data_IF_045276614808
#
_entry.id   IF_045276614808
#
_cell.length_a   1.000
_cell.length_b   1.000
_cell.length_c   1.000
_cell.angle_alpha   90.00
_cell.angle_beta   90.00
_cell.angle_gamma   90.00
#
_symmetry.space_group_name_H-M   'P 1'
#
loop_
_entity.id
_entity.type
_entity.pdbx_description
1 polymer ?
#
# COMPACT_ATOMS: atom_id res chain seq x y z
N UNK A 1 11.56 -3.71 5.09
CA UNK A 1 12.65 -3.11 3.79
C UNK A 1 13.66 -4.09 4.02
N UNK A 2 14.30 -4.18 3.05
CA UNK A 2 15.66 -5.00 2.60
C UNK A 2 16.39 -4.32 2.13
N UNK A 3 18.11 -5.08 2.35
CA UNK A 3 19.12 -4.25 1.65
C UNK A 3 19.16 -3.15 1.92
N UNK A 4 19.01 -2.74 2.38
CA UNK A 4 18.86 -0.80 2.91
C UNK A 4 20.02 -0.09 2.62
N UNK A 5 21.13 -1.14 2.82
CA UNK A 5 22.88 -0.82 3.22
C UNK A 5 23.21 -0.37 2.00
N UNK A 6 22.21 -0.85 0.86
CA UNK A 6 22.93 -0.71 -0.80
C UNK A 6 21.89 0.53 -1.19
N UNK A 7 22.93 0.73 -2.19
CA UNK A 7 22.12 2.12 -3.44
C UNK A 7 20.35 1.07 -3.86
N UNK A 8 19.51 2.00 -4.18
CA UNK A 8 17.70 1.65 -4.66
C UNK A 8 18.96 0.19 -6.00
N UNK A 9 19.49 0.45 -7.20
CA UNK A 9 19.73 0.00 -7.84
C UNK A 9 20.40 -1.49 -7.79
N UNK A 10 21.11 -1.32 -7.00
CA UNK A 10 22.37 -2.88 -6.75
C UNK A 10 20.69 -3.14 -5.32
N UNK A 11 19.96 -2.75 -4.85
CA UNK A 11 18.65 -3.27 -4.12
C UNK A 11 18.09 -4.17 -4.75
N UNK A 12 17.71 -3.37 -6.25
CA UNK A 12 17.16 -4.15 -6.92
C UNK A 12 17.61 -5.43 -7.69
N UNK A 13 18.55 -5.07 -8.57
CA UNK A 13 19.24 -6.39 -8.84
C UNK A 13 18.98 -7.70 -7.79
N UNK A 14 19.92 -7.41 -6.81
CA UNK A 14 20.17 -8.31 -5.38
C UNK A 14 18.97 -8.92 -5.28
N UNK A 15 17.80 -7.83 -5.08
CA UNK A 15 16.38 -8.66 -4.77
C UNK A 15 15.51 -9.61 -6.18
N UNK A 16 15.72 -9.26 -7.33
CA UNK A 16 15.77 -9.64 -8.59
C UNK A 16 16.62 -11.58 -9.02
N UNK A 17 18.00 -11.21 -8.40
CA UNK A 17 18.83 -12.42 -8.32
C UNK A 17 18.67 -13.56 -7.52
N UNK A 18 17.93 -13.12 -6.46
CA UNK A 18 16.86 -14.20 -5.62
C UNK A 18 15.69 -14.49 -6.17
N UNK A 19 15.10 -14.07 -7.06
CA UNK A 19 14.13 -13.93 -7.67
C UNK A 19 12.47 -14.08 -7.49
N UNK A 20 13.08 -12.98 -6.55
CA UNK A 20 11.65 -11.96 -6.13
C UNK A 20 11.35 -10.81 -7.20
N UNK A 21 10.09 -10.38 -7.00
CA UNK A 21 9.71 -9.16 -7.63
C UNK A 21 9.76 -8.30 -6.60
N UNK A 22 10.05 -7.07 -6.95
CA UNK A 22 10.17 -5.77 -6.08
C UNK A 22 8.91 -4.86 -5.79
N UNK A 23 8.70 -4.19 -4.67
CA UNK A 23 7.91 -3.33 -4.68
C UNK A 23 9.10 -1.76 -4.35
N UNK A 24 7.82 -0.63 -5.10
CA UNK A 24 8.96 0.31 -5.00
C UNK A 24 8.26 2.14 -3.80
N UNK A 25 8.66 1.72 -2.79
CA UNK A 25 8.41 2.84 -1.88
C UNK A 25 8.68 4.40 -2.68
N UNK A 26 7.86 5.21 -2.55
CA UNK A 26 7.85 6.36 -2.76
C UNK A 26 8.95 6.65 -4.11
N UNK A 27 8.07 6.60 -5.15
CA UNK A 27 9.15 6.58 -6.55
C UNK A 27 9.69 7.84 -7.25
N UNK A 28 9.43 9.01 -6.26
CA UNK A 28 9.55 10.14 -6.73
C UNK A 28 11.21 10.52 -6.22
N UNK A 29 11.61 9.86 -5.04
CA UNK A 29 13.07 9.68 -4.36
C UNK A 29 14.23 8.84 -5.21
N UNK A 30 13.73 8.34 -6.60
CA UNK A 30 14.48 7.41 -7.46
C UNK A 30 14.22 8.21 -8.52
N UNK A 31 15.70 7.43 -9.09
CA UNK A 31 16.00 7.87 -10.72
C UNK A 31 15.12 6.71 -11.11
N UNK A 32 14.01 6.83 -11.91
CA UNK A 32 12.51 6.43 -13.00
C UNK A 32 13.00 5.37 -13.67
N UNK A 33 14.77 6.41 -14.15
CA UNK A 33 15.04 5.96 -15.74
C UNK A 33 16.09 4.86 -15.58
N UNK A 34 16.93 4.66 -14.98
CA UNK A 34 17.76 3.68 -13.76
C UNK A 34 16.71 2.24 -14.04
N UNK A 35 15.44 2.86 -12.94
CA UNK A 35 14.57 1.59 -12.85
C UNK A 35 13.84 1.15 -14.16
N UNK A 36 13.67 1.67 -15.03
CA UNK A 36 13.07 1.27 -16.34
C UNK A 36 14.05 0.27 -16.86
N UNK A 37 15.73 0.78 -16.98
CA UNK A 37 16.53 0.40 -17.62
C UNK A 37 16.77 -1.29 -16.82
N UNK A 38 16.69 -1.28 -15.51
CA UNK A 38 16.46 -2.67 -14.50
C UNK A 38 14.97 -3.73 -15.33
N UNK A 39 14.34 -3.03 -15.34
CA UNK A 39 12.73 -3.50 -16.06
C UNK A 39 13.20 -4.18 -17.47
N UNK A 40 14.01 -3.52 -18.24
CA UNK A 40 14.24 -3.74 -19.68
C UNK A 40 15.42 -5.00 -19.48
N UNK A 41 16.26 -4.86 -18.54
CA UNK A 41 17.18 -6.39 -18.24
C UNK A 41 16.39 -7.91 -18.09
N UNK A 42 15.13 -7.22 -17.59
CA UNK A 42 14.27 -8.68 -16.80
C UNK A 42 13.92 -8.28 -15.34
N UNK A 43 14.00 -7.21 -14.44
CA UNK A 43 13.10 -7.50 -13.50
C UNK A 43 11.64 -6.81 -13.74
N UNK A 44 11.35 -7.89 -12.29
CA UNK A 44 9.61 -7.74 -12.04
C UNK A 44 9.30 -6.74 -10.88
N UNK A 45 8.72 -5.72 -11.05
CA UNK A 45 7.94 -5.13 -10.12
C UNK A 45 6.80 -5.48 -9.74
N UNK A 46 6.57 -5.28 -8.60
CA UNK A 46 5.18 -6.20 -8.46
C UNK A 46 4.23 -4.64 -7.92
N UNK A 47 4.73 -3.90 -6.95
CA UNK A 47 3.50 -2.64 -6.62
C UNK A 47 4.70 -1.40 -6.10
N UNK A 48 3.77 -0.27 -6.46
CA UNK A 48 5.03 0.87 -5.31
C UNK A 48 3.40 2.08 -5.17
N UNK A 49 4.38 3.00 -4.33
CA UNK A 49 3.44 4.21 -4.48
C UNK A 49 2.54 5.11 -5.43
N UNK A 50 1.24 4.84 -4.87
CA UNK A 50 0.11 4.71 -6.23
C UNK A 50 0.12 6.35 -5.91
N UNK A 51 0.78 7.18 -5.40
CA UNK A 51 0.16 8.73 -5.10
C UNK A 51 1.21 9.59 -4.71
N UNK A 52 1.28 11.04 -4.18
CA UNK A 52 2.25 11.57 -4.01
C UNK A 52 2.14 12.52 -2.52
N UNK A 53 0.91 13.18 -2.70
CA UNK A 53 -0.15 13.63 -1.62
C UNK A 53 -1.54 13.63 -1.95
N UNK A 54 -2.24 14.04 -0.59
CA UNK A 54 -3.46 13.79 -0.59
C UNK A 54 -4.32 13.28 0.43
N UNK A 55 -5.24 13.31 1.04
CA UNK A 55 -5.98 11.98 1.70
C UNK A 55 -7.23 11.68 1.27
N UNK A 56 -7.87 10.71 1.78
CA UNK A 56 -9.32 9.98 1.32
C UNK A 56 -10.44 10.75 2.44
N UNK A 57 -10.22 11.78 3.27
CA UNK A 57 -11.61 11.59 4.49
C UNK A 57 -11.87 13.03 3.40
N UNK A 58 -11.51 14.03 3.10
CA UNK A 58 -11.68 15.87 2.91
C UNK A 58 -12.11 15.87 1.30
N UNK A 59 -12.58 16.78 0.62
CA UNK A 59 -12.67 17.18 -0.36
C UNK A 59 -11.60 17.54 -1.01
N UNK A 60 -10.67 18.61 -0.72
CA UNK A 60 -9.35 19.11 -0.94
C UNK A 60 -8.45 18.21 -1.09
N UNK A 61 -8.52 17.52 -0.23
CA UNK A 61 -7.18 16.42 -0.01
C UNK A 61 -7.78 14.75 -1.30
N UNK A 62 -9.08 15.06 -1.26
CA UNK A 62 -9.55 14.05 -2.15
C UNK A 62 -9.00 14.21 -3.69
N UNK A 63 -9.45 15.58 -3.69
CA UNK A 63 -8.52 16.30 -5.88
C UNK A 63 -7.13 16.10 -5.54
N UNK A 64 -6.30 16.29 -4.46
CA UNK A 64 -4.77 16.47 -4.18
C UNK A 64 -4.34 14.37 -4.67
N UNK A 65 -5.02 13.91 -4.01
CA UNK A 65 -5.05 12.67 -3.86
C UNK A 65 -5.42 11.94 -5.96
N UNK A 66 -5.96 12.15 -6.28
CA UNK A 66 -6.57 12.00 -7.05
C UNK A 66 -5.58 12.22 -8.91
N UNK A 67 -5.20 13.46 -8.25
CA UNK A 67 -3.93 14.92 -9.13
C UNK A 67 -2.95 13.87 -9.13
N UNK A 68 -2.18 13.38 -8.16
CA UNK A 68 -0.72 12.78 -7.58
C UNK A 68 -1.01 11.30 -7.66
N UNK A 69 -2.37 10.74 -7.76
CA UNK A 69 -2.45 9.19 -8.52
C UNK A 69 -2.04 8.88 -9.98
N UNK A 70 -3.06 9.96 -10.51
CA UNK A 70 -2.50 10.61 -12.11
C UNK A 70 -1.17 10.65 -12.51
N UNK A 71 -0.24 11.36 -11.46
CA UNK A 71 0.99 11.33 -11.38
C UNK A 71 1.11 10.16 -12.24
N UNK A 72 1.27 9.11 -10.69
CA UNK A 72 1.80 8.37 -10.24
C UNK A 72 1.46 7.23 -11.76
N UNK A 73 0.10 7.26 -12.15
CA UNK A 73 0.27 6.03 -13.58
C UNK A 73 1.09 6.22 -14.31
N UNK A 74 1.48 6.80 -15.30
CA UNK A 74 2.31 6.80 -16.38
C UNK A 74 3.75 6.30 -15.36
N UNK A 75 4.28 6.50 -14.92
CA UNK A 75 5.68 5.68 -14.12
C UNK A 75 5.19 4.15 -13.71
N UNK A 76 4.01 3.77 -13.09
CA UNK A 76 4.05 2.51 -13.11
C UNK A 76 3.72 1.76 -14.64
N UNK A 77 2.98 2.68 -15.61
CA UNK A 77 3.31 1.91 -16.84
C UNK A 77 4.12 2.02 -17.13
N UNK A 78 5.67 2.80 -17.32
CA UNK A 78 6.77 2.41 -17.48
C UNK A 78 7.59 1.20 -16.99
N UNK A 79 7.65 1.52 -16.11
CA UNK A 79 7.73 0.38 -14.72
C UNK A 79 7.25 -1.01 -15.12
N UNK A 80 5.91 -0.91 -15.89
CA UNK A 80 5.46 -2.58 -16.30
C UNK A 80 4.69 -2.47 -14.31
N UNK A 81 4.31 -1.65 -13.77
CA UNK A 81 3.88 -2.21 -12.56
C UNK A 81 2.20 -2.26 -12.22
N UNK A 82 1.69 -3.23 -12.10
CA UNK A 82 0.10 -3.56 -12.13
C UNK A 82 -0.41 -2.74 -10.75
N UNK A 83 0.13 -2.83 -9.50
CA UNK A 83 -0.42 -2.49 -8.25
C UNK A 83 0.52 -1.51 -7.68
N UNK A 84 -0.97 -0.14 -7.50
CA UNK A 84 -0.28 0.99 -6.87
C UNK A 84 -1.21 1.26 -5.49
N UNK A 85 0.01 1.42 -4.85
CA UNK A 85 -0.79 0.83 -3.17
C UNK A 85 -1.31 2.49 -2.74
N UNK A 86 -1.90 2.97 -1.41
CA UNK A 86 -2.20 4.12 -1.12
C UNK A 86 -2.56 4.11 0.12
N UNK A 87 -2.44 4.84 0.97
CA UNK A 87 -3.26 5.24 2.45
C UNK A 87 -4.28 6.03 2.58
N UNK A 88 -5.18 5.60 3.91
CA UNK A 88 -5.75 7.28 4.37
C UNK A 88 -5.36 8.46 4.37
N UNK A 89 -3.94 8.78 4.29
CA UNK A 89 -3.72 9.99 3.86
C UNK A 89 -2.70 10.24 3.80
N UNK A 90 -1.82 11.11 3.19
CA UNK A 90 -0.44 11.47 2.92
C UNK A 90 0.57 11.25 4.01
N UNK A 91 1.61 10.31 3.86
CA UNK A 91 2.99 10.08 5.52
C UNK A 91 3.86 10.88 4.64
N UNK A 92 5.26 11.15 5.54
CA UNK A 92 6.27 11.87 5.92
C UNK A 92 7.08 10.73 5.05
N UNK A 93 8.72 11.30 5.27
CA UNK A 93 9.62 10.74 5.25
C UNK A 93 9.64 8.87 6.20
N UNK A 94 9.20 9.58 7.75
CA UNK A 94 9.30 8.73 8.54
C UNK A 94 7.68 8.08 8.92
N UNK A 95 6.92 7.69 7.52
CA UNK A 95 5.62 7.28 7.71
C UNK A 95 4.71 8.20 8.62
N UNK A 96 5.20 8.70 9.04
CA UNK A 96 3.91 9.89 9.81
C UNK A 96 2.57 10.20 9.22
N UNK A 97 1.83 10.21 9.59
CA UNK A 97 0.86 10.82 9.05
C UNK A 97 0.66 12.98 8.56
N UNK A 98 1.29 13.22 7.28
CA UNK A 98 1.19 14.73 7.40
C UNK A 98 -0.06 15.53 8.09
N UNK A 99 -1.13 15.02 7.95
CA UNK A 99 -1.94 15.91 8.76
C UNK A 99 -2.74 14.70 9.41
N UNK A 100 -2.52 14.37 10.84
CA UNK A 100 -2.84 13.47 11.56
C UNK A 100 -4.86 13.36 11.65
N UNK A 101 -5.51 12.91 11.74
CA UNK A 101 -6.94 12.43 11.70
C UNK A 101 -7.36 11.56 13.33
N UNK A 102 -7.14 11.40 14.17
CA UNK A 102 -7.32 10.55 15.67
C UNK A 102 -8.52 9.59 15.47
N UNK A 103 -9.63 10.83 14.95
CA UNK A 103 -11.03 9.85 14.72
C UNK A 103 -11.53 10.03 13.29
N UNK A 104 -12.11 9.11 12.97
CA UNK A 104 -13.00 8.29 11.37
C UNK A 104 -14.61 9.22 11.90
N UNK A 105 -15.15 10.24 11.44
CA UNK A 105 -16.53 10.44 11.36
C UNK A 105 -17.14 9.58 10.12
N UNK A 106 -18.56 9.90 10.49
CA UNK A 106 -19.26 9.33 9.10
C UNK A 106 -19.14 10.33 7.68
N UNK A 107 -19.12 11.26 8.14
CA UNK A 107 -18.76 12.42 7.18
C UNK A 107 -17.28 11.94 6.24
N UNK A 108 -16.42 11.52 7.08
CA UNK A 108 -15.01 11.02 6.53
C UNK A 108 -15.16 9.55 5.69
N UNK A 109 -16.08 8.75 6.42
CA UNK A 109 -16.49 7.50 5.67
C UNK A 109 -16.80 8.22 4.40
N UNK A 110 -18.22 8.45 4.09
CA UNK A 110 -18.59 8.83 2.98
C UNK A 110 -17.81 9.28 2.07
N UNK A 111 -16.75 10.56 2.57
CA UNK A 111 -15.95 11.20 1.47
C UNK A 111 -14.58 9.79 1.04
N UNK A 112 -14.26 9.15 1.87
CA UNK A 112 -13.80 8.22 1.63
C UNK A 112 -14.10 7.20 0.61
N UNK A 113 -15.03 6.88 0.50
CA UNK A 113 -15.80 6.02 -0.11
C UNK A 113 -15.64 6.32 -1.88
N UNK A 114 -16.38 7.81 -1.70
CA UNK A 114 -16.51 8.24 -3.12
C UNK A 114 -15.23 8.72 -3.86
N UNK A 115 -13.90 8.90 -2.67
CA UNK A 115 -12.78 9.14 -3.32
C UNK A 115 -11.99 7.48 -3.89
N UNK A 116 -12.10 6.87 -3.43
CA UNK A 116 -11.97 5.11 -3.67
C UNK A 116 -12.72 4.98 -4.43
N UNK A 117 -13.75 4.98 -5.03
CA UNK A 117 -14.77 5.28 -6.04
C UNK A 117 -13.88 5.62 -7.30
N UNK A 118 -13.64 6.71 -7.12
CA UNK A 118 -12.38 7.87 -8.02
C UNK A 118 -11.98 7.31 -8.19
N UNK A 119 -10.88 6.94 -7.64
CA UNK A 119 -9.71 5.91 -7.98
C UNK A 119 -10.01 4.50 -8.48
N UNK A 120 -10.96 4.13 -8.15
CA UNK A 120 -11.05 2.59 -9.14
C UNK A 120 -11.26 2.50 -10.44
N UNK A 121 -12.05 4.26 -10.77
CA UNK A 121 -12.46 4.34 -11.95
C UNK A 121 -11.31 4.97 -12.93
N UNK A 122 -10.07 5.74 -12.32
CA UNK A 122 -8.92 5.61 -12.82
C UNK A 122 -7.90 4.71 -13.23
N UNK A 123 -8.00 3.76 -12.19
CA UNK A 123 -7.06 2.41 -12.40
C UNK A 123 -8.30 1.91 -13.32
N UNK A 124 -9.00 1.69 -13.40
CA UNK A 124 -9.93 1.18 -14.95
C UNK A 124 -9.52 1.80 -15.88
N UNK A 125 -9.35 3.06 -15.86
CA UNK A 125 -9.08 3.88 -17.30
C UNK A 125 -7.65 3.19 -17.85
N UNK A 126 -6.54 2.93 -16.60
CA UNK A 126 -5.39 2.80 -17.25
C UNK A 126 -4.65 1.52 -17.19
N UNK A 127 -5.96 0.64 -16.98
CA UNK A 127 -5.34 -0.72 -16.46
C UNK A 127 -4.67 -1.23 -15.00
N UNK A 128 -4.48 -0.19 -14.51
CA UNK A 128 -3.93 -1.02 -12.91
C UNK A 128 -4.96 -0.73 -12.07
N UNK A 129 -3.95 -1.35 -11.10
CA UNK A 129 -5.08 -1.55 -9.67
C UNK A 129 -4.86 -0.62 -8.59
N UNK A 130 -5.34 -0.03 -7.66
CA UNK A 130 -5.27 1.08 -6.73
C UNK A 130 -5.16 -0.18 -5.54
N UNK A 131 -4.55 -0.08 -4.25
CA UNK A 131 -4.73 -1.08 -3.34
C UNK A 131 -4.77 -0.19 -1.69
N UNK A 132 -5.50 -0.30 -1.10
CA UNK A 132 -5.44 0.61 -0.28
C UNK A 132 -5.08 -0.64 0.89
N UNK A 133 -4.03 0.30 1.59
CA UNK A 133 -3.01 -0.20 2.84
C UNK A 133 -3.68 -0.23 4.25
N UNK A 134 -3.56 -1.35 5.01
CA UNK A 134 -3.66 -1.44 6.47
C UNK A 134 -2.60 -1.26 7.30
N UNK A 135 -2.60 0.32 8.33
CA UNK A 135 -1.68 0.24 8.59
C UNK A 135 -1.41 0.19 10.28
N UNK A 136 -0.57 0.41 11.28
CA UNK A 136 -1.20 -0.09 12.57
C UNK A 136 -1.19 1.71 13.17
N UNK A 137 -1.79 2.21 14.52
CA UNK A 137 -1.69 3.43 14.83
C UNK A 137 -0.99 3.37 16.35
N UNK A 138 -0.72 2.08 17.20
CA UNK A 138 -0.27 2.02 18.15
C UNK A 138 0.96 1.95 18.24
N UNK A 139 1.69 1.72 17.21
CA UNK A 139 3.33 2.02 17.13
C UNK A 139 3.86 2.72 16.46
N UNK A 140 3.40 2.57 14.57
CA UNK A 140 4.19 3.09 13.88
C UNK A 140 3.49 4.28 12.69
N UNK A 141 2.02 4.54 13.04
CA UNK A 141 1.74 5.13 12.13
C UNK A 141 0.11 5.91 13.08
N UNK A 142 0.85 6.28 14.42
CA UNK A 142 -0.16 7.63 15.17
C UNK A 142 -0.91 8.22 14.35
N UNK A 143 -2.23 8.48 14.52
CA UNK A 143 -2.97 9.37 13.64
C UNK A 143 -3.15 9.06 12.44
N UNK A 144 -3.37 8.02 11.80
CA UNK A 144 -3.31 8.07 10.60
C UNK A 144 -5.00 6.93 10.00
N UNK A 145 -6.28 8.05 9.81
CA UNK A 145 -7.00 7.72 9.60
C UNK A 145 -7.37 6.61 8.62
N UNK A 146 -8.26 5.64 8.86
CA UNK A 146 -8.62 4.29 7.84
C UNK A 146 -7.31 3.19 7.97
N UNK A 147 -6.33 2.83 9.27
CA UNK A 147 -5.46 2.62 9.36
C UNK A 147 -5.80 0.90 9.49
N UNK A 148 -7.16 0.77 10.20
CA UNK A 148 -7.20 -0.58 10.76
C UNK A 148 -7.47 -1.42 9.20
N UNK A 149 -7.32 -2.71 9.31
CA UNK A 149 -7.42 -3.93 8.14
C UNK A 149 -9.07 -3.80 8.15
N UNK A 150 -9.94 -3.95 9.62
CA UNK A 150 -11.35 -3.87 9.22
C UNK A 150 -11.69 -2.97 8.67
N UNK A 151 -11.33 -1.64 8.71
CA UNK A 151 -11.63 -0.35 7.64
C UNK A 151 -11.46 -0.38 6.50
N UNK A 152 -10.17 -0.80 6.43
CA UNK A 152 -9.78 -0.69 4.63
C UNK A 152 -10.66 -1.80 4.33
N UNK A 153 -10.89 -3.38 4.55
CA UNK A 153 -11.74 -3.77 4.03
C UNK A 153 -12.92 -3.69 4.04
N UNK A 154 -13.27 -3.68 4.67
CA UNK A 154 -15.01 -2.55 4.67
C UNK A 154 -14.87 -1.26 3.75
N UNK A 155 -14.02 -0.66 3.03
CA UNK A 155 -14.28 0.84 2.40
C UNK A 155 -14.25 0.06 1.07
N UNK A 156 -12.50 -1.37 1.10
CA UNK A 156 -12.84 -1.91 -0.39
C UNK A 156 -14.21 -2.49 -0.81
N UNK A 157 -14.95 -3.29 0.14
CA UNK A 157 -16.31 -4.16 0.17
C UNK A 157 -17.00 -2.95 -0.44
N UNK A 158 -17.07 -1.75 0.17
CA UNK A 158 -18.43 -0.90 -0.25
C UNK A 158 -18.03 -0.02 -1.63
N UNK A 159 -16.77 -0.28 -2.06
CA UNK A 159 -16.69 0.24 -3.68
C UNK A 159 -16.64 -1.19 -4.89
N UNK A 160 -16.73 -2.21 -4.72
CA UNK A 160 -16.47 -3.45 -5.18
C UNK A 160 -15.79 -3.74 -6.59
N UNK A 161 -15.04 -3.28 -6.67
CA UNK A 161 -14.02 -3.00 -8.37
C UNK A 161 -12.78 -3.54 -8.46
N UNK A 162 -12.43 -4.46 -9.31
CA UNK A 162 -11.54 -4.95 -9.46
C UNK A 162 -10.24 -3.88 -9.80
N UNK A 163 -10.53 -2.77 -9.69
CA UNK A 163 -8.78 -1.73 -9.89
C UNK A 163 -9.03 -1.28 -8.64
N UNK A 164 -9.83 -1.30 -7.39
CA UNK A 164 -10.00 -1.08 -5.91
C UNK A 164 -9.66 -2.60 -5.09
N UNK A 165 -8.52 -2.77 -4.44
CA UNK A 165 -8.13 -3.94 -3.47
C UNK A 165 -7.64 -3.52 -1.97
N UNK A 166 -7.29 -4.45 -1.19
CA UNK A 166 -7.01 -4.56 -0.24
C UNK A 166 -5.54 -4.56 -0.20
N UNK A 167 -4.66 -3.93 0.11
CA UNK A 167 -3.30 -4.37 0.79
C UNK A 167 -2.98 -5.17 1.66
N UNK A 168 -3.04 -5.94 2.19
CA UNK A 168 -3.06 -6.67 3.70
C UNK A 168 -1.91 -7.06 4.17
N UNK A 169 -1.11 -6.28 5.12
CA UNK A 169 -0.15 -6.03 5.45
C UNK A 169 -0.39 -6.77 7.15
N UNK A 170 -0.05 -8.31 7.53
CA UNK A 170 0.03 -8.69 8.40
C UNK A 170 1.12 -8.13 9.94
N UNK A 171 1.64 -7.83 9.43
CA UNK A 171 2.51 -6.76 10.66
C UNK A 171 1.91 -5.81 11.03
N UNK A 172 1.29 -4.95 10.19
CA UNK A 172 0.21 -3.69 10.85
C UNK A 172 -1.13 -4.87 11.30
N UNK A 173 -1.77 -5.71 10.81
CA UNK A 173 -3.12 -6.38 11.38
C UNK A 173 -2.44 -6.79 12.78
N UNK A 174 -1.61 -7.50 12.86
CA UNK A 174 -1.11 -8.45 13.77
C UNK A 174 -1.09 -6.90 15.18
N UNK A 175 -0.15 -6.07 15.47
CA UNK A 175 -0.15 -5.06 15.88
C UNK A 175 -1.81 -4.81 16.60
N UNK A 176 -2.65 -4.29 15.55
CA UNK A 176 -3.70 -3.24 15.62
C UNK A 176 -4.74 -4.33 16.32
N UNK A 177 -4.96 -5.62 15.28
CA UNK A 177 -6.08 -6.55 15.36
C UNK A 177 -6.30 -7.74 16.11
N UNK A 178 -5.21 -8.44 15.41
CA UNK A 178 -4.33 -9.65 15.59
C UNK A 178 -5.42 -10.41 14.87
N UNK A 179 -6.00 -12.02 15.06
CA UNK A 179 -6.47 -12.64 14.55
C UNK A 179 -6.36 -13.06 13.15
N UNK A 180 -5.53 -13.44 12.49
CA UNK A 180 -5.12 -12.89 10.94
C UNK A 180 -5.47 -14.23 10.37
N UNK A 181 -5.92 -15.71 10.66
CA UNK A 181 -6.14 -16.57 10.22
C UNK A 181 -7.79 -16.15 9.41
N UNK A 182 -8.36 -15.83 10.50
CA UNK A 182 -9.80 -15.05 10.19
C UNK A 182 -10.02 -14.08 9.38
N UNK A 183 -8.97 -13.12 9.72
CA UNK A 183 -8.83 -11.73 8.91
C UNK A 183 -8.63 -12.05 7.53
N UNK A 184 -7.30 -13.36 6.92
CA UNK A 184 -7.12 -13.63 5.38
C UNK A 184 -8.09 -14.02 5.04
N UNK A 185 -8.91 -15.29 5.82
CA UNK A 185 -10.39 -15.68 5.35
C UNK A 185 -11.20 -14.73 5.05
N UNK A 186 -11.77 -13.80 5.70
CA UNK A 186 -12.67 -12.95 5.37
C UNK A 186 -12.40 -11.56 4.07
N UNK A 187 -11.00 -11.56 4.10
CA UNK A 187 -10.37 -10.62 2.92
C UNK A 187 -10.36 -11.25 1.61
N UNK A 188 -9.79 -12.82 1.56
CA UNK A 188 -9.59 -13.16 0.74
C UNK A 188 -10.40 -12.64 -0.87
N UNK A 189 -11.53 -12.16 -1.17
CA UNK A 189 -12.10 -11.68 -2.65
C UNK A 189 -11.20 -11.06 -3.09
N UNK A 190 -10.81 -10.12 -1.97
CA UNK A 190 -10.79 -8.15 -2.46
C UNK A 190 -9.21 -8.22 -1.92
N UNK A 191 -8.61 -9.04 -1.54
CA UNK A 191 -6.88 -9.33 -1.66
C UNK A 191 -6.56 -8.79 -2.82
N UNK A 192 -5.38 -7.53 -3.05
CA UNK A 192 -4.59 -7.60 -3.90
C UNK A 192 -3.30 -7.76 -3.47
N UNK A 193 -2.87 -7.62 -2.67
CA UNK A 193 -1.42 -7.80 -2.33
C UNK A 193 -1.55 -8.50 -1.08
N UNK A 194 -0.69 -8.95 -0.47
CA UNK A 194 -0.26 -9.33 1.12
C UNK A 194 1.02 -8.78 1.65
N UNK A 195 1.60 -8.14 2.39
CA UNK A 195 2.56 -7.89 3.07
C UNK A 195 3.05 -8.41 4.25
N UNK A 196 4.53 -8.58 4.40
CA UNK A 196 4.66 -9.52 5.73
C UNK A 196 5.68 -9.15 6.44
N UNK A 197 5.53 -9.07 8.01
CA UNK A 197 7.02 -8.77 8.84
C UNK A 197 6.60 -9.30 9.76
N UNK A 198 7.38 -9.71 10.88
CA UNK A 198 7.17 -10.74 11.99
C UNK A 198 7.16 -9.67 13.08
N UNK A 199 6.30 -9.90 14.09
CA UNK A 199 5.95 -8.66 15.31
C UNK A 199 6.88 -9.42 16.79
N UNK A 200 7.09 -9.17 17.82
CA UNK A 200 7.35 -7.60 17.93
C UNK A 200 9.03 -7.34 16.23
N UNK A 201 9.21 -6.15 16.24
CA UNK A 201 10.36 -5.63 16.08
C UNK A 201 10.43 -5.36 14.39
N UNK A 202 9.45 -5.86 13.57
CA UNK A 202 9.57 -5.61 12.03
C UNK A 202 10.05 -6.18 10.85
N UNK A 203 10.64 -7.33 11.76
CA UNK A 203 12.05 -8.60 11.21
C UNK A 203 11.47 -9.36 10.38
N UNK A 204 12.41 -10.27 9.88
CA UNK A 204 12.16 -11.38 9.17
C UNK A 204 11.27 -12.24 9.65
N UNK A 205 10.16 -13.11 8.79
CA UNK A 205 9.24 -13.86 9.05
C UNK A 205 9.72 -15.21 9.96
N UNK A 206 9.23 -15.73 10.83
CA UNK A 206 9.56 -16.51 11.60
C UNK A 206 10.59 -16.14 12.59
N UNK A 207 10.89 -14.58 12.99
CA UNK A 207 11.48 -13.91 14.44
C UNK A 207 10.89 -14.02 15.51
N UNK A 208 9.41 -13.77 15.35
CA UNK A 208 8.55 -13.46 16.50
C UNK A 208 7.42 -14.12 16.14
N UNK A 209 6.92 -13.53 16.41
CA UNK A 209 4.95 -14.26 17.47
C UNK A 209 4.34 -14.69 16.03
N UNK A 210 4.54 -14.20 15.40
CA UNK A 210 3.54 -14.43 13.62
C UNK A 210 3.46 -15.84 13.59
N UNK A 211 3.08 -17.10 13.94
CA UNK A 211 3.04 -18.25 13.26
C UNK A 211 2.68 -18.62 11.64
N UNK A 212 3.91 -17.86 10.39
CA UNK A 212 3.16 -17.93 8.82
C UNK A 212 2.79 -18.69 8.36
N UNK A 213 3.28 -20.16 8.73
CA UNK A 213 2.71 -21.68 7.74
C UNK A 213 1.15 -21.76 8.39
N UNK A 214 0.59 -20.95 9.95
CA UNK A 214 -0.86 -21.61 9.77
C UNK A 214 -1.59 -20.55 9.28
N UNK A 215 -0.99 -19.22 8.77
CA UNK A 215 -1.77 -17.98 8.72
C UNK A 215 -2.20 -18.34 6.86
N UNK A 216 -1.00 -18.72 5.88
CA UNK A 216 -1.29 -19.12 4.56
C UNK A 216 -0.93 -20.64 4.54
#
# INVERSE_FOLDING_TARGET
>A
MVFVDLPVVERVRRIHELGFAVEIWDWTKHDVDALVALRDEGVVYSSMTGYVRGRLADGQGADELLATAAESVPVAERLGIPRLNLHGTGLDDKGLPVQPAHEVTGRMWLQARDTLARLAELGERHGVQFVLENLNTELDHPGVPFARAADCLALVESVDSPHLRLMLDLYHAQIGEGNLIELCRRALPWIGEIQVADVPGRCEPGTGEIAYPAVA
#
